data_IF_770633840023
#
_entry.id   IF_770633840023
#
_cell.length_a   1.000
_cell.length_b   1.000
_cell.length_c   1.000
_cell.angle_alpha   90.00
_cell.angle_beta   90.00
_cell.angle_gamma   90.00
#
_symmetry.space_group_name_H-M   'P 1'
#
loop_
_entity.id
_entity.type
_entity.pdbx_description
1 polymer ?
#
# COMPACT_ATOMS: atom_id res chain seq x y z
N UNK A 1 38.46 -18.31 -6.24
CA UNK A 1 36.74 -18.27 -6.99
C UNK A 1 36.79 -16.80 -6.76
N UNK A 2 36.76 -16.10 -7.48
CA UNK A 2 35.75 -14.78 -7.57
C UNK A 2 34.67 -14.61 -7.43
N UNK A 3 33.76 -14.22 -6.17
CA UNK A 3 32.79 -14.03 -5.80
C UNK A 3 32.22 -12.88 -6.10
N UNK A 4 30.97 -12.98 -6.74
CA UNK A 4 29.92 -11.22 -7.54
C UNK A 4 30.06 -10.36 -6.56
N UNK A 5 30.05 -9.60 -6.95
CA UNK A 5 29.99 -7.86 -6.00
C UNK A 5 28.42 -7.80 -5.44
N UNK A 6 27.71 -8.89 -5.95
CA UNK A 6 26.29 -8.73 -5.25
C UNK A 6 26.66 -9.11 -3.46
N UNK A 7 27.44 -10.03 -3.14
CA UNK A 7 27.28 -11.16 -1.92
C UNK A 7 27.73 -9.81 -0.99
N UNK A 8 28.74 -9.29 -1.68
CA UNK A 8 29.55 -8.51 -0.70
C UNK A 8 28.49 -6.85 -0.24
N UNK A 9 28.01 -6.76 1.26
CA UNK A 9 26.84 -6.29 2.12
C UNK A 9 27.36 -4.55 1.80
N UNK A 10 28.68 -4.31 1.94
CA UNK A 10 29.19 -3.02 1.91
C UNK A 10 28.84 -2.58 0.39
N UNK A 11 29.47 -3.08 -0.25
CA UNK A 11 29.05 -2.63 -2.22
C UNK A 11 27.56 -2.59 -2.18
N UNK A 12 27.11 -3.67 -1.94
CA UNK A 12 25.65 -3.35 -2.34
C UNK A 12 24.98 -1.87 -1.53
N UNK A 13 25.43 -1.80 -0.22
CA UNK A 13 24.29 -0.63 0.68
C UNK A 13 25.13 0.53 -0.66
N UNK A 14 26.60 0.71 -0.55
CA UNK A 14 27.13 1.87 -1.29
C UNK A 14 26.24 2.43 -2.36
N UNK A 15 26.26 1.39 -3.63
CA UNK A 15 25.05 1.35 -4.97
C UNK A 15 23.96 1.74 -4.55
N UNK A 16 23.34 1.20 -3.15
CA UNK A 16 21.48 1.35 -3.08
C UNK A 16 21.56 2.63 -3.16
N UNK A 17 22.67 2.85 -2.11
CA UNK A 17 22.77 4.90 -1.62
C UNK A 17 22.79 5.75 -2.98
N UNK A 18 23.98 4.72 -3.65
CA UNK A 18 23.78 6.07 -4.80
C UNK A 18 22.72 6.02 -5.81
N UNK A 19 22.21 4.96 -6.14
CA UNK A 19 20.80 4.88 -6.99
C UNK A 19 19.93 5.67 -6.23
N UNK A 20 19.63 5.68 -4.75
CA UNK A 20 18.60 6.80 -4.63
C UNK A 20 18.90 7.68 -4.47
N UNK A 21 20.19 8.47 -4.24
CA UNK A 21 20.58 9.50 -4.46
C UNK A 21 20.70 10.11 -5.91
N UNK A 22 20.71 9.44 -6.80
CA UNK A 22 20.39 10.03 -8.24
C UNK A 22 18.96 10.13 -8.96
N UNK A 23 18.27 9.25 -7.87
CA UNK A 23 16.41 9.30 -7.96
C UNK A 23 16.12 10.53 -7.83
N UNK A 24 16.85 11.24 -6.52
CA UNK A 24 16.22 12.27 -5.80
C UNK A 24 16.84 13.49 -6.36
N UNK A 25 17.97 13.91 -7.00
CA UNK A 25 18.28 14.95 -7.51
C UNK A 25 18.13 14.87 -8.86
N UNK A 26 17.87 13.84 -9.90
CA UNK A 26 16.47 14.10 -11.09
C UNK A 26 15.57 14.18 -10.64
N UNK A 27 15.04 14.16 -9.69
CA UNK A 27 13.52 14.95 -9.17
C UNK A 27 13.93 16.20 -9.13
N UNK A 28 14.92 16.98 -8.33
CA UNK A 28 15.27 17.76 -7.33
C UNK A 28 15.86 19.14 -8.41
N UNK A 29 16.72 18.55 -9.65
CA UNK A 29 17.74 19.55 -10.00
C UNK A 29 16.95 19.20 -11.71
N UNK A 30 15.96 18.95 -11.88
CA UNK A 30 15.69 18.29 -13.08
C UNK A 30 13.96 18.95 -13.34
N UNK A 31 13.69 20.04 -13.71
CA UNK A 31 12.47 20.22 -14.26
C UNK A 31 11.43 19.55 -15.64
N UNK A 32 12.55 18.88 -16.25
CA UNK A 32 11.89 18.23 -17.58
C UNK A 32 11.41 16.47 -16.62
N UNK A 33 10.30 16.68 -16.65
CA UNK A 33 9.36 15.23 -16.42
C UNK A 33 9.95 14.26 -17.67
N UNK A 34 10.32 14.27 -18.58
CA UNK A 34 10.92 13.70 -19.66
C UNK A 34 12.29 13.21 -19.15
N UNK A 35 13.44 14.41 -18.94
CA UNK A 35 14.93 13.67 -18.55
C UNK A 35 14.39 12.86 -17.56
N UNK A 36 13.99 12.67 -16.29
CA UNK A 36 13.48 12.54 -15.33
C UNK A 36 13.46 11.46 -15.39
N UNK A 37 12.07 10.78 -16.17
CA UNK A 37 11.61 9.22 -16.89
C UNK A 37 13.11 8.46 -17.83
N UNK A 38 13.37 9.49 -18.89
CA UNK A 38 14.63 8.75 -19.07
C UNK A 38 15.86 8.19 -18.06
N UNK A 39 16.27 9.06 -17.48
CA UNK A 39 16.89 9.02 -16.67
C UNK A 39 16.86 7.45 -15.32
N UNK A 40 15.90 7.27 -14.60
CA UNK A 40 15.06 6.44 -14.38
C UNK A 40 15.20 5.43 -15.07
N UNK A 41 14.94 4.98 -16.06
CA UNK A 41 14.89 3.92 -17.22
C UNK A 41 16.38 3.30 -17.42
N UNK A 42 16.92 4.36 -17.92
CA UNK A 42 18.54 3.87 -18.27
C UNK A 42 18.87 3.31 -17.02
N UNK A 43 19.03 4.22 -16.13
CA UNK A 43 20.04 4.12 -14.51
C UNK A 43 19.28 2.68 -14.07
N UNK A 44 17.87 2.28 -13.94
CA UNK A 44 17.63 0.93 -13.69
C UNK A 44 18.07 -0.11 -14.43
N UNK A 45 18.04 0.09 -15.85
CA UNK A 45 18.10 -1.22 -16.43
C UNK A 45 20.18 -1.29 -16.67
N UNK A 46 20.84 -0.49 -16.47
CA UNK A 46 21.95 -0.41 -16.31
C UNK A 46 22.30 -1.54 -15.06
N UNK A 47 22.24 -0.88 -14.13
CA UNK A 47 22.15 -1.98 -13.01
C UNK A 47 21.74 -2.87 -12.54
N UNK A 48 20.35 -3.38 -13.34
CA UNK A 48 20.15 -4.45 -13.04
C UNK A 48 21.25 -5.48 -14.70
N UNK A 49 21.61 -5.16 -15.70
CA UNK A 49 22.30 -5.77 -16.59
C UNK A 49 23.36 -5.91 -16.14
N UNK A 50 23.81 -5.15 -15.20
CA UNK A 50 25.45 -5.27 -14.55
C UNK A 50 25.08 -6.26 -13.23
N UNK A 51 24.51 -6.52 -12.67
CA UNK A 51 24.07 -6.98 -11.12
C UNK A 51 25.04 -7.82 -11.12
N UNK A 52 24.87 -8.98 -12.26
CA UNK A 52 26.20 -10.02 -11.82
C UNK A 52 27.40 -9.98 -11.90
N UNK A 53 27.82 -8.92 -12.26
CA UNK A 53 28.90 -8.32 -13.01
C UNK A 53 30.46 -9.22 -12.36
N UNK A 54 31.41 -10.22 -12.43
CA UNK A 54 32.75 -10.55 -11.69
C UNK A 54 34.12 -9.33 -11.45
N UNK A 55 33.81 -8.60 -13.09
CA UNK A 55 34.87 -7.63 -13.01
C UNK A 55 34.87 -6.58 -12.36
N UNK A 56 35.82 -6.70 -11.18
CA UNK A 56 35.95 -5.14 -10.12
C UNK A 56 36.05 -3.73 -11.13
N UNK A 57 36.86 -3.82 -12.47
CA UNK A 57 37.08 -2.74 -13.14
C UNK A 57 36.05 -2.41 -13.68
N UNK A 58 34.93 -3.23 -14.58
CA UNK A 58 33.52 -3.39 -15.23
C UNK A 58 32.94 -2.37 -14.30
N UNK A 59 33.10 -3.21 -12.88
CA UNK A 59 31.67 -2.27 -11.62
C UNK A 59 32.53 -0.91 -11.56
N UNK A 60 33.73 -1.15 -11.45
CA UNK A 60 33.85 0.67 -11.01
C UNK A 60 33.73 1.77 -12.05
N UNK A 61 33.66 1.20 -13.02
CA UNK A 61 33.51 2.37 -14.25
C UNK A 61 32.07 2.27 -14.63
N UNK A 62 31.47 1.49 -14.15
CA UNK A 62 29.65 1.98 -13.80
C UNK A 62 29.20 2.86 -12.71
N UNK A 63 29.78 2.82 -11.66
CA UNK A 63 29.89 3.61 -10.75
C UNK A 63 30.62 4.41 -10.86
N UNK A 64 31.07 5.10 -11.42
CA UNK A 64 31.85 6.16 -11.84
C UNK A 64 31.50 6.97 -12.65
N UNK A 65 30.81 6.68 -13.91
CA UNK A 65 30.42 6.91 -14.86
C UNK A 65 28.18 7.20 -13.67
N UNK A 66 27.93 6.78 -12.97
CA UNK A 66 26.71 6.84 -12.15
C UNK A 66 27.00 7.97 -10.93
N UNK A 67 28.17 8.03 -10.66
CA UNK A 67 29.08 9.28 -9.75
C UNK A 67 28.66 10.58 -10.94
N UNK A 68 29.18 10.60 -11.71
CA UNK A 68 29.57 11.81 -12.79
C UNK A 68 27.79 12.24 -13.23
N UNK A 69 27.19 11.18 -13.89
CA UNK A 69 25.68 11.82 -13.81
C UNK A 69 25.27 12.78 -12.41
N UNK A 70 25.35 12.31 -11.33
CA UNK A 70 24.98 12.78 -10.13
C UNK A 70 25.90 14.22 -10.12
N UNK A 71 27.19 14.31 -10.65
CA UNK A 71 27.75 16.13 -10.15
C UNK A 71 26.95 16.44 -11.67
N UNK A 72 27.06 15.93 -12.69
CA UNK A 72 25.95 16.78 -13.60
C UNK A 72 24.93 17.03 -13.60
N UNK A 73 23.98 16.20 -13.04
CA UNK A 73 22.67 16.82 -12.33
C UNK A 73 22.89 17.72 -11.24
N UNK A 74 23.77 18.02 -10.31
CA UNK A 74 23.98 18.78 -9.27
C UNK A 74 24.30 20.23 -9.83
N UNK A 75 25.32 20.31 -10.88
CA UNK A 75 25.35 21.46 -11.41
C UNK A 75 24.73 21.55 -12.51
N UNK A 76 23.49 21.31 -13.09
CA UNK A 76 22.42 21.69 -13.48
C UNK A 76 22.53 21.58 -15.11
N UNK A 77 23.39 21.35 -15.56
CA UNK A 77 24.04 20.98 -17.10
C UNK A 77 23.23 19.73 -18.33
N UNK A 78 22.25 20.20 -18.12
CA UNK A 78 21.33 19.64 -18.78
C UNK A 78 21.77 18.10 -19.87
N UNK A 79 22.17 19.58 -20.91
CA UNK A 79 23.26 18.88 -22.20
C UNK A 79 23.70 17.89 -22.02
N UNK A 80 24.98 18.02 -21.44
CA UNK A 80 26.17 16.39 -20.69
C UNK A 80 25.61 15.76 -20.13
N UNK A 81 24.15 15.82 -19.32
CA UNK A 81 23.20 14.54 -18.84
C UNK A 81 22.79 13.70 -19.78
N UNK A 82 22.39 14.56 -20.73
CA UNK A 82 21.07 13.83 -22.07
C UNK A 82 22.68 13.08 -22.51
N UNK A 83 23.87 13.71 -23.29
CA UNK A 83 24.80 13.35 -24.09
C UNK A 83 25.12 11.46 -23.22
N UNK A 84 25.41 11.53 -22.08
CA UNK A 84 25.77 10.26 -21.01
C UNK A 84 25.10 9.97 -21.32
N UNK A 85 23.61 9.64 -20.81
CA UNK A 85 22.60 9.06 -20.92
C UNK A 85 22.75 8.32 -22.76
N UNK A 86 22.85 9.10 -23.60
CA UNK A 86 22.54 8.92 -25.10
C UNK A 86 23.96 7.61 -25.44
N UNK A 87 24.77 8.11 -24.66
CA UNK A 87 26.01 6.99 -24.83
C UNK A 87 26.06 5.27 -24.54
N UNK A 88 25.29 5.73 -23.20
CA UNK A 88 24.88 4.62 -22.23
C UNK A 88 24.08 3.98 -23.18
N UNK A 89 23.17 4.33 -23.55
CA UNK A 89 21.67 3.97 -24.74
C UNK A 89 22.49 3.63 -26.14
N UNK A 90 23.22 3.84 -26.02
CA UNK A 90 23.99 3.29 -27.55
C UNK A 90 24.24 2.10 -27.72
N UNK A 91 23.57 1.03 -28.00
CA UNK A 91 23.46 -0.14 -28.28
C UNK A 91 25.14 -0.50 -29.17
N UNK A 92 26.41 -0.60 -29.56
CA UNK A 92 27.01 -1.47 -29.71
C UNK A 92 26.13 -2.70 -29.77
N UNK A 93 25.69 -2.69 -31.05
CA UNK A 93 25.31 -3.88 -31.47
C UNK A 93 26.18 -4.95 -31.08
N UNK A 94 26.05 -5.79 -30.50
CA UNK A 94 26.97 -7.18 -30.29
C UNK A 94 27.07 -7.81 -31.85
N UNK A 95 28.40 -8.40 -32.02
CA UNK A 95 28.36 -9.40 -33.28
C UNK A 95 27.27 -10.43 -33.08
N UNK A 96 26.39 -10.99 -33.33
CA UNK A 96 25.65 -11.55 -33.40
C UNK A 96 25.97 -13.15 -32.55
N UNK A 97 25.97 -13.42 -31.33
CA UNK A 97 25.43 -14.33 -30.27
C UNK A 97 25.51 -15.90 -30.94
N UNK A 98 26.17 -16.38 -32.04
CA UNK A 98 26.36 -17.98 -32.90
C UNK A 98 25.39 -18.82 -32.49
N UNK A 99 24.39 -19.35 -33.51
CA UNK A 99 23.10 -20.10 -32.59
C UNK A 99 24.05 -21.14 -31.41
N UNK A 100 25.39 -21.97 -31.72
CA UNK A 100 26.15 -22.22 -30.61
C UNK A 100 25.59 -21.76 -29.15
N UNK A 101 25.59 -20.66 -28.70
CA UNK A 101 25.63 -20.06 -27.30
C UNK A 101 24.19 -19.99 -26.96
N UNK A 102 23.24 -20.00 -27.90
CA UNK A 102 22.03 -20.09 -27.47
C UNK A 102 21.16 -21.51 -27.39
N UNK A 103 21.51 -22.36 -28.11
CA UNK A 103 21.57 -24.08 -27.65
C UNK A 103 22.14 -24.12 -26.49
N UNK A 104 23.55 -24.02 -26.05
CA UNK A 104 24.07 -23.89 -24.69
C UNK A 104 23.66 -23.42 -23.83
N UNK A 105 22.85 -22.33 -24.04
CA UNK A 105 22.27 -21.96 -22.56
C UNK A 105 20.37 -22.47 -22.66
N UNK A 106 19.88 -23.08 -24.04
CA UNK A 106 18.47 -23.67 -23.88
C UNK A 106 19.44 -25.34 -23.49
N UNK A 107 19.82 -26.07 -23.70
CA UNK A 107 20.62 -27.49 -23.24
C UNK A 107 20.64 -27.19 -21.68
N UNK A 108 21.15 -26.10 -20.73
CA UNK A 108 21.69 -25.79 -19.27
C UNK A 108 20.02 -25.53 -18.53
N UNK A 109 19.69 -24.71 -19.46
CA UNK A 109 17.84 -24.52 -18.45
C UNK A 109 17.61 -25.89 -18.75
N UNK A 110 17.12 -26.72 -19.90
CA UNK A 110 16.87 -28.14 -19.62
C UNK A 110 17.47 -29.30 -18.71
N UNK A 111 18.57 -28.99 -18.58
CA UNK A 111 19.07 -29.88 -17.41
C UNK A 111 18.53 -29.32 -15.92
N UNK A 112 18.59 -27.98 -15.73
CA UNK A 112 18.12 -27.42 -14.61
C UNK A 112 16.30 -27.89 -14.41
N UNK A 113 15.71 -27.78 -15.38
CA UNK A 113 14.34 -28.13 -15.28
C UNK A 113 13.85 -29.59 -14.70
N UNK A 114 14.62 -30.61 -15.50
CA UNK A 114 15.21 -31.87 -15.44
C UNK A 114 15.71 -32.91 -14.00
N UNK A 115 15.63 -31.65 -13.10
CA UNK A 115 16.26 -31.99 -11.78
C UNK A 115 15.20 -31.11 -10.61
N UNK A 116 14.32 -29.99 -11.11
CA UNK A 116 13.69 -29.19 -10.53
C UNK A 116 13.02 -30.38 -9.48
N UNK A 117 12.42 -30.62 -8.59
CA UNK A 117 12.02 -31.19 -7.69
C UNK A 117 10.62 -30.61 -8.13
N UNK A 118 9.41 -31.64 -7.69
CA UNK A 118 8.38 -31.78 -8.06
C UNK A 118 7.46 -30.37 -7.06
N UNK A 119 6.36 -29.77 -7.34
CA UNK A 119 6.17 -28.59 -7.11
C UNK A 119 5.53 -29.32 -5.32
N UNK A 120 5.24 -30.34 -5.51
CA UNK A 120 4.68 -30.83 -3.81
C UNK A 120 6.01 -30.98 -3.18
N UNK A 121 7.22 -32.01 -3.50
CA UNK A 121 8.76 -32.64 -3.02
C UNK A 121 9.21 -30.87 -2.36
N UNK A 122 9.16 -29.73 -2.92
CA UNK A 122 9.55 -28.43 -2.74
C UNK A 122 8.69 -27.85 -1.77
N UNK A 123 7.46 -28.38 -1.95
CA UNK A 123 7.05 -27.34 -0.89
C UNK A 123 7.00 -28.55 0.51
N UNK A 124 6.93 -29.52 0.69
CA UNK A 124 7.18 -30.85 1.93
C UNK A 124 8.50 -30.23 2.49
N UNK A 125 9.32 -30.34 1.55
CA UNK A 125 10.90 -29.87 2.23
C UNK A 125 10.89 -28.28 2.72
N UNK A 126 10.07 -27.59 2.27
CA UNK A 126 10.05 -25.69 2.79
C UNK A 126 9.09 -25.84 3.87
N UNK A 127 8.65 -26.61 4.54
CA UNK A 127 7.69 -27.11 5.59
C UNK A 127 8.93 -27.91 6.68
N UNK A 128 9.79 -29.05 6.25
CA UNK A 128 11.03 -29.94 6.74
C UNK A 128 12.08 -28.82 7.31
N UNK A 129 12.12 -27.59 6.75
CA UNK A 129 13.57 -26.88 7.20
C UNK A 129 12.61 -25.76 8.09
N UNK A 130 11.75 -25.42 8.26
CA UNK A 130 11.42 -24.27 8.88
C UNK A 130 10.50 -25.40 9.94
N UNK A 131 10.13 -26.51 10.05
CA UNK A 131 10.16 -27.20 11.17
C UNK A 131 11.74 -27.18 12.36
N UNK A 132 12.49 -28.28 11.43
CA UNK A 132 13.79 -28.39 11.43
C UNK A 132 14.79 -27.09 12.77
N UNK A 133 14.37 -26.00 11.84
CA UNK A 133 14.96 -24.11 12.38
C UNK A 133 14.24 -23.83 13.69
N UNK A 134 12.71 -24.22 13.60
CA UNK A 134 11.61 -23.84 14.48
C UNK A 134 12.16 -25.10 16.01
N UNK A 135 12.52 -26.40 16.13
CA UNK A 135 12.88 -27.11 17.04
C UNK A 135 14.32 -26.89 17.49
N UNK A 136 15.43 -26.59 16.56
CA UNK A 136 16.73 -26.08 16.65
C UNK A 136 17.04 -25.57 17.56
N UNK A 137 15.83 -24.07 17.48
CA UNK A 137 15.86 -22.63 18.06
C UNK A 137 15.22 -22.78 19.55
N UNK A 138 14.66 -23.97 19.59
CA UNK A 138 14.04 -24.34 20.93
C UNK A 138 15.28 -25.83 21.43
N UNK A 139 16.29 -25.76 20.98
CA UNK A 139 17.37 -26.83 21.62
C UNK A 139 16.72 -28.29 21.80
N UNK A 140 15.57 -28.32 20.91
CA UNK A 140 14.84 -29.77 21.01
C UNK A 140 15.60 -31.01 19.72
N UNK A 141 16.42 -30.40 18.87
CA UNK A 141 16.93 -30.77 17.96
C UNK A 141 18.51 -30.48 17.55
N UNK A 142 19.16 -31.39 17.18
CA UNK A 142 20.56 -30.85 16.98
C UNK A 142 21.12 -30.33 15.80
N UNK A 143 21.95 -29.76 15.78
CA UNK A 143 22.03 -29.14 14.35
C UNK A 143 22.67 -29.42 12.90
N UNK A 144 22.70 -30.33 13.35
CA UNK A 144 23.41 -31.66 12.06
C UNK A 144 22.26 -33.00 12.24
N UNK A 145 21.53 -32.98 11.20
CA UNK A 145 20.44 -34.29 10.78
C UNK A 145 21.10 -34.52 9.48
N UNK A 146 21.01 -36.23 9.18
CA UNK A 146 21.24 -36.72 8.44
C UNK A 146 19.71 -36.75 7.44
N UNK A 147 20.35 -36.92 6.46
CA UNK A 147 18.82 -36.67 5.44
C UNK A 147 17.92 -38.14 5.35
N UNK A 148 18.40 -39.01 5.49
CA UNK A 148 17.60 -40.27 6.10
C UNK A 148 17.04 -39.89 6.88
N UNK A 149 16.99 -39.63 8.40
CA UNK A 149 16.05 -39.15 9.31
C UNK A 149 15.30 -38.44 9.41
N UNK A 150 15.75 -37.08 8.40
CA UNK A 150 14.83 -35.97 7.91
C UNK A 150 13.66 -36.33 7.28
N UNK A 151 13.78 -37.41 6.19
CA UNK A 151 12.72 -37.49 5.14
C UNK A 151 11.93 -38.83 5.93
N UNK A 152 12.34 -39.74 6.64
CA UNK A 152 11.53 -40.70 6.88
C UNK A 152 11.08 -40.37 8.68
N UNK A 153 11.37 -39.50 9.35
CA UNK A 153 11.12 -39.17 10.94
C UNK A 153 10.45 -38.12 10.96
N UNK A 154 11.18 -36.58 10.60
CA UNK A 154 10.94 -35.35 10.51
C UNK A 154 9.65 -35.19 9.82
N UNK A 155 9.98 -34.99 8.49
CA UNK A 155 9.04 -34.46 7.58
C UNK A 155 7.80 -35.07 7.77
N UNK A 156 7.06 -36.24 8.39
CA UNK A 156 5.72 -36.61 8.76
C UNK A 156 5.36 -35.68 10.02
N UNK A 157 6.53 -35.47 10.81
CA UNK A 157 6.03 -34.71 11.96
C UNK A 157 6.00 -33.70 11.98
N UNK A 158 6.87 -33.06 11.06
CA UNK A 158 6.51 -30.96 9.94
C UNK A 158 5.32 -31.13 9.68
N UNK A 159 4.43 -32.36 8.39
CA UNK A 159 3.56 -31.76 8.18
C UNK A 159 2.39 -32.28 9.08
N UNK A 160 2.21 -33.25 10.18
CA UNK A 160 1.53 -33.38 10.83
C UNK A 160 1.37 -31.56 12.15
N UNK A 161 2.40 -31.24 12.53
CA UNK A 161 2.44 -30.22 13.30
C UNK A 161 2.09 -28.58 12.22
N UNK A 162 2.20 -28.65 11.58
CA UNK A 162 2.15 -27.95 10.20
C UNK A 162 0.38 -28.18 10.42
N UNK A 163 -0.49 -29.00 10.21
CA UNK A 163 -1.84 -29.49 10.40
C UNK A 163 -2.60 -28.87 11.05
N UNK A 164 -1.35 -29.25 12.25
CA UNK A 164 -2.38 -28.84 13.82
C UNK A 164 -2.10 -27.47 14.02
N UNK A 165 -1.21 -27.03 13.72
CA UNK A 165 -1.07 -25.54 13.64
C UNK A 165 -2.42 -24.72 12.75
N UNK A 166 -2.44 -25.42 11.50
CA UNK A 166 -3.80 -24.82 10.94
C UNK A 166 -5.00 -25.20 11.06
N UNK A 167 -5.11 -26.65 11.86
CA UNK A 167 -6.65 -26.73 12.39
C UNK A 167 -6.69 -25.85 13.75
N UNK A 168 -6.02 -25.88 14.36
CA UNK A 168 -6.05 -24.98 15.61
C UNK A 168 -6.25 -23.41 15.20
N UNK A 169 -5.52 -22.60 14.11
CA UNK A 169 -6.30 -21.75 14.07
C UNK A 169 -7.27 -21.27 13.17
N UNK A 170 -7.65 -22.30 12.47
CA UNK A 170 -9.29 -22.36 12.34
C UNK A 170 -10.79 -22.87 13.26
N UNK A 171 -10.01 -23.20 14.23
CA UNK A 171 -10.76 -23.63 15.12
C UNK A 171 -10.96 -22.24 16.37
N UNK A 172 -9.88 -21.62 16.46
CA UNK A 172 -9.87 -20.25 17.17
C UNK A 172 -10.69 -18.85 16.08
N UNK A 173 -11.07 -19.78 14.84
CA UNK A 173 -11.64 -18.39 14.20
C UNK A 173 -12.87 -18.96 13.86
N UNK A 174 -13.35 -20.12 14.57
CA UNK A 174 -14.93 -20.55 14.65
C UNK A 174 -15.82 -20.73 15.74
N UNK A 175 -14.52 -20.68 17.03
CA UNK A 175 -15.24 -20.00 18.41
C UNK A 175 -15.50 -19.12 18.42
N UNK A 176 -15.26 -17.97 17.92
CA UNK A 176 -15.44 -16.43 17.35
C UNK A 176 -16.67 -16.13 17.00
N UNK A 177 -17.48 -17.08 16.14
CA UNK A 177 -18.52 -17.35 15.37
C UNK A 177 -18.20 -16.79 13.86
N UNK A 178 -19.58 -16.52 13.35
CA UNK A 178 -19.20 -15.28 11.71
C UNK A 178 -18.65 -14.14 12.37
N UNK A 179 -17.78 -13.74 11.48
CA UNK A 179 -16.85 -12.66 11.30
C UNK A 179 -18.08 -11.39 11.31
N UNK A 180 -18.02 -10.78 12.05
CA UNK A 180 -19.38 -9.01 12.11
C UNK A 180 -19.35 -8.56 10.98
N UNK A 181 -20.71 -8.04 10.41
CA UNK A 181 -20.33 -6.45 9.71
C UNK A 181 -20.84 -5.77 10.46
N UNK A 182 -20.15 -4.54 10.00
CA UNK A 182 -20.63 -3.23 10.68
C UNK A 182 -20.74 -2.06 9.79
N UNK A 183 -21.47 -1.11 10.24
CA UNK A 183 -21.41 0.01 9.51
C UNK A 183 -20.42 0.75 10.07
N UNK A 184 -19.05 1.26 8.87
CA UNK A 184 -17.92 2.51 9.36
C UNK A 184 -18.20 3.35 8.56
N UNK A 185 -17.63 4.55 8.99
CA UNK A 185 -17.94 5.91 8.75
C UNK A 185 -16.01 5.64 8.74
N UNK A 186 -15.58 7.27 7.69
CA UNK A 186 -14.31 7.72 7.22
C UNK A 186 -14.56 9.63 7.40
N UNK A 187 -14.18 9.82 8.67
CA UNK A 187 -14.31 11.14 8.65
C UNK A 187 -13.87 12.30 7.86
N UNK A 188 -14.45 13.48 7.09
CA UNK A 188 -14.00 14.24 5.95
C UNK A 188 -14.32 15.50 6.94
N UNK A 189 -13.50 16.84 6.65
CA UNK A 189 -13.44 17.70 7.19
C UNK A 189 -15.10 18.63 7.66
N UNK A 190 -15.71 17.95 6.67
CA UNK A 190 -17.62 18.49 6.66
C UNK A 190 -18.44 17.10 7.19
N UNK A 191 -17.61 16.32 7.09
CA UNK A 191 -18.63 15.44 7.33
C UNK A 191 -18.75 13.79 7.14
N UNK A 192 -19.22 12.59 7.58
CA UNK A 192 -19.21 11.50 7.70
C UNK A 192 -19.51 10.65 6.71
N UNK A 193 -18.33 9.76 5.64
CA UNK A 193 -18.84 9.05 4.44
C UNK A 193 -18.92 7.40 5.17
N UNK A 194 -20.38 6.75 4.96
CA UNK A 194 -20.79 5.79 5.68
C UNK A 194 -20.17 4.80 4.53
N UNK A 195 -19.98 3.34 4.87
CA UNK A 195 -19.66 2.21 4.46
C UNK A 195 -19.80 0.97 4.96
N UNK A 196 -20.21 -0.07 4.63
CA UNK A 196 -19.88 -1.91 5.16
C UNK A 196 -18.66 -2.08 5.25
N UNK A 197 -18.28 -2.67 6.42
CA UNK A 197 -17.24 -3.12 6.96
C UNK A 197 -17.42 -4.34 7.16
N UNK A 198 -16.43 -5.06 6.70
CA UNK A 198 -17.15 -7.08 6.81
C UNK A 198 -15.44 -7.58 6.56
N UNK A 199 -15.31 -8.97 6.82
CA UNK A 199 -14.37 -9.95 6.55
C UNK A 199 -14.06 -10.15 4.86
N UNK A 200 -15.17 -9.79 4.24
CA UNK A 200 -15.34 -10.46 3.11
C UNK A 200 -14.97 -8.20 1.96
N UNK A 201 -15.14 -7.60 2.97
CA UNK A 201 -14.83 -5.80 2.58
C UNK A 201 -13.88 -4.90 3.17
N UNK A 202 -12.73 -5.32 3.52
CA UNK A 202 -11.85 -5.09 4.06
C UNK A 202 -10.61 -5.06 2.71
N UNK A 203 -9.55 -3.70 3.17
CA UNK A 203 -8.35 -3.87 2.64
C UNK A 203 -7.97 -3.52 1.56
N UNK A 204 -7.49 -4.70 0.48
CA UNK A 204 -7.57 -5.22 -0.79
C UNK A 204 -8.62 -5.64 -1.32
N UNK A 205 -9.49 -6.40 -0.32
CA UNK A 205 -10.65 -6.29 -1.35
C UNK A 205 -11.98 -5.64 -1.01
N UNK A 206 -11.94 -4.45 -0.50
CA UNK A 206 -12.66 -2.95 -0.52
C UNK A 206 -12.96 -2.91 -2.03
N UNK A 207 -14.38 -2.63 -2.61
CA UNK A 207 -14.69 -2.32 -3.98
C UNK A 207 -14.09 -0.44 -4.00
N UNK A 208 -13.35 -1.41 -5.17
CA UNK A 208 -12.48 0.25 -5.77
C UNK A 208 -13.36 1.59 -5.99
N UNK A 209 -14.70 1.29 -6.76
CA UNK A 209 -15.78 2.20 -6.21
C UNK A 209 -15.68 3.14 -5.32
N UNK A 210 -16.04 2.25 -4.33
CA UNK A 210 -15.76 2.98 -2.73
C UNK A 210 -14.56 3.77 -2.59
N UNK A 211 -13.77 2.97 -2.64
CA UNK A 211 -12.18 3.98 -2.54
C UNK A 211 -12.02 5.08 -3.24
N UNK A 212 -12.74 5.20 -4.58
CA UNK A 212 -12.54 6.28 -5.59
C UNK A 212 -13.12 7.25 -5.06
N UNK A 213 -14.64 7.12 -4.56
CA UNK A 213 -15.56 7.99 -4.07
C UNK A 213 -14.67 8.83 -2.54
N UNK A 214 -14.63 7.81 -1.51
CA UNK A 214 -13.28 8.02 -0.64
C UNK A 214 -12.32 9.09 -0.71
N UNK A 215 -11.84 8.53 -1.15
CA UNK A 215 -10.70 9.72 -2.32
C UNK A 215 -11.08 11.11 -2.72
N UNK A 216 -12.12 10.80 -3.44
CA UNK A 216 -12.52 12.20 -4.45
C UNK A 216 -13.39 13.27 -3.39
N UNK A 217 -14.05 12.59 -2.62
CA UNK A 217 -14.87 13.64 -1.43
C UNK A 217 -13.81 13.69 -0.12
N UNK A 218 -12.92 12.79 -0.20
CA UNK A 218 -11.45 13.80 0.97
C UNK A 218 -10.99 14.97 0.47
N UNK A 219 -10.44 14.46 -0.75
CA UNK A 219 -9.88 16.04 -2.21
C UNK A 219 -10.94 16.65 -2.24
N UNK A 220 -12.33 17.09 -2.46
CA UNK A 220 -13.47 18.03 -2.61
C UNK A 220 -13.31 18.28 -1.06
N UNK A 221 -13.61 17.95 -0.14
CA UNK A 221 -13.82 18.27 1.01
C UNK A 221 -12.63 19.27 0.96
N UNK A 222 -11.43 18.82 0.91
CA UNK A 222 -10.06 19.79 1.51
C UNK A 222 -10.22 21.27 0.58
N UNK A 223 -10.10 20.91 -0.40
CA UNK A 223 -10.43 22.21 -1.46
C UNK A 223 -11.08 22.95 -0.73
N UNK A 224 -12.84 22.66 -0.38
CA UNK A 224 -13.74 23.82 -0.07
C UNK A 224 -13.40 23.93 1.01
N UNK A 225 -12.48 23.28 2.29
CA UNK A 225 -12.06 23.73 3.41
C UNK A 225 -11.30 25.32 3.15
N UNK A 226 -9.78 24.93 1.90
CA UNK A 226 -9.10 25.56 1.84
C UNK A 226 -9.89 26.97 0.87
N UNK A 227 -10.60 26.89 0.28
CA UNK A 227 -11.32 27.84 -0.15
C UNK A 227 -12.47 28.96 0.78
N UNK A 228 -12.81 28.04 1.91
CA UNK A 228 -13.08 28.73 2.77
C UNK A 228 -11.92 29.57 3.92
N UNK A 229 -10.94 28.79 3.89
CA UNK A 229 -10.01 29.74 4.88
C UNK A 229 -9.67 31.10 3.74
N UNK A 230 -9.63 30.81 2.51
CA UNK A 230 -9.10 31.80 1.33
C UNK A 230 -10.11 32.92 1.32
N UNK A 231 -11.31 32.56 1.24
CA UNK A 231 -12.39 33.63 1.96
C UNK A 231 -12.75 33.98 2.80
N UNK A 232 -12.10 33.65 3.81
CA UNK A 232 -11.65 34.81 5.63
C UNK A 232 -10.61 35.41 5.14
N UNK A 233 -9.39 34.97 4.47
CA UNK A 233 -8.48 35.56 4.71
C UNK A 233 -8.91 37.02 3.54
N UNK A 234 -9.38 36.76 2.48
CA UNK A 234 -9.89 37.97 1.30
C UNK A 234 -10.93 38.54 2.08
N UNK A 235 -11.78 38.47 2.90
CA UNK A 235 -12.61 38.66 4.10
C UNK A 235 -11.80 40.06 4.76
N UNK A 236 -11.08 39.75 5.26
CA UNK A 236 -10.02 40.04 6.30
C UNK A 236 -10.10 41.26 5.38
N UNK A 237 -8.93 40.95 4.57
CA UNK A 237 -8.35 42.63 3.57
C UNK A 237 -9.33 43.58 3.01
N UNK A 238 -10.61 42.72 2.65
CA UNK A 238 -11.77 43.46 2.52
C UNK A 238 -12.27 44.19 3.26
N UNK A 239 -12.37 43.88 4.48
CA UNK A 239 -12.67 44.20 5.74
C UNK A 239 -11.66 45.70 6.02
N UNK A 240 -10.34 45.40 6.17
CA UNK A 240 -9.35 46.56 5.97
C UNK A 240 -9.59 47.65 5.07
N UNK A 241 -9.54 47.37 3.75
CA UNK A 241 -9.28 48.36 3.03
C UNK A 241 -11.18 49.08 2.77
N UNK A 242 -12.36 48.80 3.05
CA UNK A 242 -13.53 49.28 3.55
C UNK A 242 -13.21 49.95 4.64
N UNK A 243 -12.85 49.90 5.52
CA UNK A 243 -12.47 51.01 7.14
C UNK A 243 -11.43 51.88 6.25
N UNK A 244 -10.48 51.38 5.85
CA UNK A 244 -9.82 53.05 5.32
C UNK A 244 -10.38 53.42 4.35
N UNK A 245 -11.26 53.29 3.32
CA UNK A 245 -11.72 53.80 2.37
C UNK A 245 -13.06 54.79 3.00
N UNK A 246 -13.76 53.96 4.11
CA UNK A 246 -14.62 55.00 5.34
C UNK A 246 -13.71 56.01 6.12
N UNK A 247 -12.80 55.69 6.73
CA UNK A 247 -12.28 56.58 7.58
C UNK A 247 -11.66 57.64 6.64
N UNK A 248 -11.35 57.26 5.22
CA UNK A 248 -11.10 59.12 4.23
C UNK A 248 -12.23 59.68 3.77
N UNK A 249 -13.48 58.97 3.85
CA UNK A 249 -14.42 60.15 3.35
C UNK A 249 -15.16 60.52 4.54
N UNK A 250 -15.55 59.69 5.80
CA UNK A 250 -16.00 60.52 6.82
C UNK A 250 -15.09 60.54 8.66
N UNK A 251 -13.93 60.55 7.98
CA UNK A 251 -13.17 60.92 9.38
C UNK A 251 -13.23 59.32 10.46
N UNK A 252 -14.23 58.39 10.54
CA UNK A 252 -14.55 58.16 12.12
C UNK A 252 -14.17 56.23 11.21
N UNK A 253 -13.42 55.61 12.14
CA UNK A 253 -13.00 54.52 12.48
C UNK A 253 -14.18 53.08 12.55
N UNK A 254 -14.26 52.30 11.77
CA UNK A 254 -15.70 51.71 12.27
C UNK A 254 -15.11 50.10 12.78
N UNK A 255 -15.68 49.50 13.88
CA UNK A 255 -15.47 48.12 14.50
C UNK A 255 -16.61 46.87 14.40
N UNK A 256 -15.96 45.94 13.39
CA UNK A 256 -16.81 44.92 12.90
C UNK A 256 -16.52 43.55 13.20
N UNK A 257 -17.49 43.29 13.62
CA UNK A 257 -16.95 41.17 13.90
C UNK A 257 -17.20 41.05 12.39
N UNK A 258 -16.29 40.81 11.78
CA UNK A 258 -15.97 40.08 10.83
C UNK A 258 -16.87 38.27 10.73
N UNK A 259 -16.44 37.59 12.18
CA UNK A 259 -16.52 36.30 11.60
C UNK A 259 -18.20 36.16 12.21
N UNK A 260 -18.50 37.14 13.13
CA UNK A 260 -20.05 36.86 13.13
C UNK A 260 -20.85 37.24 11.68
N UNK A 261 -20.59 38.25 10.51
CA UNK A 261 -20.92 38.54 9.14
C UNK A 261 -20.61 37.56 8.38
N UNK A 262 -20.10 36.92 8.33
CA UNK A 262 -19.41 35.46 7.52
C UNK A 262 -20.36 34.87 8.09
N UNK A 263 -20.23 34.56 9.31
CA UNK A 263 -20.83 33.05 9.90
C UNK A 263 -23.02 33.45 9.44
N UNK A 264 -23.12 34.24 9.63
CA UNK A 264 -25.09 33.99 9.46
C UNK A 264 -25.19 34.55 8.52
N UNK A 265 -26.54 33.53 7.91
CA UNK A 265 -27.43 33.64 7.19
C UNK A 265 -27.72 34.93 6.69
N UNK A 266 -28.24 34.62 7.73
CA UNK A 266 -29.21 35.96 7.90
C UNK A 266 -29.13 37.04 8.74
N UNK A 267 -28.81 38.24 8.37
CA UNK A 267 -27.98 39.33 9.59
C UNK A 267 -29.54 39.74 10.62
N UNK A 268 -29.30 40.32 11.30
CA UNK A 268 -30.21 40.94 12.10
C UNK A 268 -29.96 42.18 11.68
N UNK A 269 -31.05 43.60 11.50
CA UNK A 269 -30.65 44.98 11.06
C UNK A 269 -29.82 45.17 11.66
N UNK A 270 -29.55 45.00 12.53
CA UNK A 270 -28.41 45.80 14.09
C UNK A 270 -26.73 45.48 13.69
N UNK A 271 -26.85 44.65 12.90
CA UNK A 271 -25.06 43.44 12.41
C UNK A 271 -25.60 44.00 11.27
N UNK A 272 -25.41 44.73 10.28
CA UNK A 272 -25.74 45.22 9.01
C UNK A 272 -24.41 46.42 8.69
N UNK A 273 -23.47 46.24 8.07
CA UNK A 273 -22.24 47.44 8.04
C UNK A 273 -22.82 48.31 7.30
N UNK A 274 -22.09 49.46 7.23
CA UNK A 274 -22.70 50.37 6.25
C UNK A 274 -22.76 50.16 4.92
N UNK A 275 -23.67 50.64 4.28
CA UNK A 275 -23.14 50.44 2.62
C UNK A 275 -22.04 50.50 1.62
N UNK A 276 -21.02 51.35 2.18
CA UNK A 276 -19.92 50.94 1.62
C UNK A 276 -19.05 49.88 1.58
N UNK A 277 -19.19 49.49 3.16
CA UNK A 277 -18.33 48.47 3.85
C UNK A 277 -19.34 46.92 3.26
N UNK A 278 -20.43 47.35 2.91
CA UNK A 278 -21.15 45.87 2.52
C UNK A 278 -20.96 45.20 1.44
N UNK A 279 -20.14 46.68 0.15
CA UNK A 279 -20.15 46.17 -1.11
C UNK A 279 -19.13 45.52 -1.00
N UNK A 280 -18.12 45.86 -0.31
CA UNK A 280 -16.61 45.06 0.24
C UNK A 280 -16.76 43.61 0.29
N UNK A 281 -17.79 43.08 1.39
CA UNK A 281 -17.79 42.14 1.87
C UNK A 281 -19.28 41.45 1.53
N UNK A 282 -20.21 41.53 0.72
CA UNK A 282 -21.33 40.93 -0.46
C UNK A 282 -20.31 39.59 -0.99
N UNK A 283 -19.80 40.34 -1.98
CA UNK A 283 -19.17 38.94 -2.97
C UNK A 283 -18.55 37.23 -2.25
N UNK A 284 -17.57 37.90 -0.95
CA UNK A 284 -16.92 37.43 -0.33
C UNK A 284 -18.38 36.45 0.61
N UNK A 285 -19.18 37.32 1.13
CA UNK A 285 -20.13 36.90 2.00
C UNK A 285 -20.96 35.27 1.14
N UNK A 286 -21.04 35.90 -0.32
CA UNK A 286 -21.88 35.01 -1.02
C UNK A 286 -20.97 33.90 -1.34
N UNK A 287 -20.08 34.02 -1.26
CA UNK A 287 -19.14 32.69 -1.86
C UNK A 287 -19.03 31.73 -0.29
N UNK A 288 -18.97 32.11 0.99
CA UNK A 288 -18.64 31.37 1.85
C UNK A 288 -19.95 30.52 1.92
N UNK A 289 -21.48 31.58 1.48
CA UNK A 289 -22.37 31.18 1.94
C UNK A 289 -22.99 29.94 1.01
N UNK A 290 -22.56 29.68 -0.36
CA UNK A 290 -22.51 28.91 -1.24
C UNK A 290 -21.70 27.66 -0.89
N UNK A 291 -20.29 27.95 -0.09
CA UNK A 291 -19.82 26.55 -0.03
C UNK A 291 -19.95 26.04 1.24
N UNK A 292 -20.73 26.68 2.24
CA UNK A 292 -21.94 26.28 3.54
C UNK A 292 -22.65 24.95 3.02
N UNK A 293 -23.68 25.94 1.61
CA UNK A 293 -24.47 25.22 1.81
C UNK A 293 -24.27 23.70 1.09
N UNK A 294 -23.14 23.77 0.03
CA UNK A 294 -22.87 22.86 -0.46
C UNK A 294 -22.10 21.85 0.43
N UNK A 295 -21.66 21.81 1.75
CA UNK A 295 -21.18 20.78 3.03
C UNK A 295 -22.61 20.49 3.40
N UNK A 296 -23.58 21.03 3.82
CA UNK A 296 -24.69 20.55 4.24
C UNK A 296 -25.82 20.02 3.42
N UNK A 297 -25.42 19.98 2.17
CA UNK A 297 -25.76 18.75 1.01
C UNK A 297 -24.91 17.82 1.22
N UNK A 298 -23.61 17.66 1.09
CA UNK A 298 -23.33 16.55 1.15
C UNK A 298 -23.26 15.81 2.69
N UNK A 299 -23.42 16.37 3.51
CA UNK A 299 -23.62 15.94 5.09
C UNK A 299 -25.02 14.93 4.11
N UNK A 300 -26.15 15.50 4.08
CA UNK A 300 -27.45 15.10 3.88
C UNK A 300 -26.83 14.05 2.93
N UNK A 301 -26.62 14.30 1.89
CA UNK A 301 -26.52 12.95 1.56
C UNK A 301 -25.85 11.90 1.73
N UNK A 302 -24.53 12.13 2.41
CA UNK A 302 -23.88 10.75 3.01
C UNK A 302 -25.03 10.22 4.34
N UNK A 303 -26.01 10.90 4.57
CA UNK A 303 -26.92 10.39 5.95
C UNK A 303 -27.69 9.59 5.25
N UNK A 304 -28.39 10.38 3.94
CA UNK A 304 -29.31 9.55 3.13
C UNK A 304 -29.09 7.97 2.66
N UNK A 305 -27.50 8.50 2.22
CA UNK A 305 -27.12 6.87 1.66
C UNK A 305 -26.46 6.09 2.61
N UNK A 306 -26.27 6.47 3.58
CA UNK A 306 -26.42 5.79 5.11
C UNK A 306 -27.66 4.44 5.32
N UNK A 307 -28.83 5.61 5.10
CA UNK A 307 -30.02 4.89 5.83
C UNK A 307 -31.08 4.08 4.50
N UNK A 308 -30.43 4.68 3.21
CA UNK A 308 -31.53 4.24 2.33
C UNK A 308 -30.78 3.22 1.22
N UNK A 309 -29.28 3.41 1.35
CA UNK A 309 -28.48 1.94 0.77
C UNK A 309 -27.75 0.99 1.60
N UNK A 310 -27.66 1.68 2.64
CA UNK A 310 -26.38 0.96 3.22
C UNK A 310 -27.32 -0.16 4.12
N UNK A 311 -28.65 0.52 4.65
CA UNK A 311 -29.26 0.17 5.92
C UNK A 311 -30.52 -0.73 5.30
N UNK A 312 -31.58 0.18 4.62
CA UNK A 312 -32.44 -0.32 3.81
C UNK A 312 -32.34 -1.17 2.71
N UNK A 313 -31.08 -0.42 1.81
CA UNK A 313 -31.02 -0.96 0.62
C UNK A 313 -30.41 -2.23 0.76
N UNK A 314 -30.39 -2.69 2.09
CA UNK A 314 -29.87 -4.17 1.90
C UNK A 314 -28.56 -4.38 2.18
N UNK A 315 -27.40 -3.90 1.56
CA UNK A 315 -26.28 -4.09 1.43
C UNK A 315 -25.31 -4.39 2.79
N UNK A 316 -25.97 -3.68 3.90
CA UNK A 316 -25.59 -4.24 5.24
C UNK A 316 -25.48 -5.69 5.62
N UNK A 317 -26.96 -6.17 5.41
CA UNK A 317 -27.15 -7.26 5.31
C UNK A 317 -27.12 -8.11 4.71
N UNK A 318 -26.94 -8.35 3.09
CA UNK A 318 -25.87 -9.01 1.89
C UNK A 318 -24.74 -9.55 2.25
N UNK A 319 -23.71 -8.41 2.92
CA UNK A 319 -22.52 -8.85 3.61
C UNK A 319 -22.78 -9.95 4.65
N UNK A 320 -23.62 -9.03 5.80
CA UNK A 320 -24.04 -10.15 6.96
C UNK A 320 -24.25 -11.88 6.39
N UNK A 321 -24.81 -11.73 5.44
CA UNK A 321 -25.35 -13.27 4.81
C UNK A 321 -24.38 -13.61 4.18
N UNK A 322 -23.84 -13.12 3.65
CA UNK A 322 -22.19 -13.45 3.04
C UNK A 322 -21.00 -14.06 3.90
N UNK A 323 -21.57 -13.08 5.02
CA UNK A 323 -20.11 -13.44 6.15
C UNK A 323 -20.64 -15.15 6.80
N UNK A 324 -22.23 -15.17 7.01
CA UNK A 324 -22.72 -16.24 7.38
C UNK A 324 -21.95 -17.27 6.73
N UNK A 325 -22.60 -17.49 5.24
CA UNK A 325 -21.97 -18.51 4.23
C UNK A 325 -20.65 -18.87 4.49
N UNK A 326 -19.79 -17.95 4.31
CA UNK A 326 -18.63 -18.21 4.68
C UNK A 326 -17.50 -18.77 6.19
N UNK A 327 -18.97 -18.29 7.11
CA UNK A 327 -18.23 -19.23 8.45
C UNK A 327 -18.85 -20.76 8.22
N UNK A 328 -20.10 -20.97 7.37
CA UNK A 328 -20.38 -22.07 7.06
C UNK A 328 -19.66 -22.93 6.31
N UNK A 329 -18.91 -22.77 4.91
CA UNK A 329 -18.08 -23.14 4.12
C UNK A 329 -16.67 -23.50 5.30
N UNK A 330 -16.44 -22.73 6.72
CA UNK A 330 -15.26 -22.87 6.82
C UNK A 330 -15.31 -24.01 7.39
N UNK A 331 -16.47 -24.14 8.64
CA UNK A 331 -16.86 -25.31 9.16
C UNK A 331 -17.09 -26.14 8.52
N UNK A 332 -17.29 -26.67 7.35
CA UNK A 332 -17.18 -27.62 6.63
C UNK A 332 -15.91 -27.95 6.19
N UNK A 333 -15.37 -27.35 6.12
CA UNK A 333 -13.31 -27.70 5.21
C UNK A 333 -12.59 -28.03 6.77
N UNK A 334 -13.20 -26.92 7.74
CA UNK A 334 -12.93 -27.70 9.01
C UNK A 334 -12.78 -29.35 9.22
N UNK A 335 -13.96 -29.39 9.30
CA UNK A 335 -14.63 -31.01 9.27
C UNK A 335 -13.86 -31.96 8.35
N UNK A 336 -13.72 -31.26 6.97
CA UNK A 336 -13.15 -32.12 5.96
C UNK A 336 -11.46 -32.28 6.38
N UNK A 337 -10.54 -31.31 6.36
CA UNK A 337 -9.29 -31.39 6.92
C UNK A 337 -8.74 -32.27 8.51
N UNK A 338 -10.17 -32.29 9.31
CA UNK A 338 -10.31 -33.07 10.72
C UNK A 338 -9.88 -34.50 10.07
N UNK A 339 -10.63 -35.16 9.24
CA UNK A 339 -10.71 -36.40 8.49
C UNK A 339 -9.99 -36.64 7.76
N UNK A 340 -9.01 -36.06 6.58
CA UNK A 340 -7.96 -36.12 5.54
C UNK A 340 -7.11 -35.98 5.98
N UNK A 341 -6.43 -34.62 7.02
CA UNK A 341 -5.11 -33.90 7.15
C UNK A 341 -4.75 -34.05 8.06
N UNK A 342 -5.45 -34.77 9.33
CA UNK A 342 -4.92 -35.23 10.59
C UNK A 342 -5.43 -37.07 10.91
N UNK A 343 -5.44 -37.40 10.00
CA UNK A 343 -5.43 -39.07 10.46
C UNK A 343 -5.29 -39.28 11.68
N UNK A 344 -3.78 -39.32 11.89
CA UNK A 344 -3.26 -39.50 13.62
C UNK A 344 -2.86 -38.77 14.41
N UNK A 345 -3.32 -38.81 15.87
CA UNK A 345 -2.54 -37.87 17.00
C UNK A 345 -1.07 -37.58 16.96
N UNK A 346 -0.32 -39.05 16.70
CA UNK A 346 0.77 -39.00 16.49
C UNK A 346 0.60 -40.22 15.08
N UNK A 347 2.21 -39.50 13.85
CA UNK A 347 2.14 -39.84 12.62
C UNK A 347 2.73 -41.15 12.52
N UNK A 348 2.88 -41.85 13.42
CA UNK A 348 3.89 -43.26 13.49
C UNK A 348 2.91 -44.40 14.10
N UNK A 349 1.61 -44.09 15.01
CA UNK A 349 0.78 -44.81 15.48
C UNK A 349 -0.76 -44.66 14.54
N UNK A 350 -0.79 -46.31 14.08
CA UNK A 350 -1.99 -46.18 13.03
C UNK A 350 -3.11 -47.10 14.51
N UNK A 351 -4.31 -46.13 13.99
CA UNK A 351 -5.67 -46.29 15.03
C UNK A 351 -5.42 -45.37 15.54
N UNK A 352 -4.92 -44.62 16.26
CA UNK A 352 -5.04 -43.18 16.95
C UNK A 352 -4.92 -41.90 16.52
N UNK A 353 -6.65 -42.13 15.90
CA UNK A 353 -6.90 -41.23 15.19
C UNK A 353 -7.90 -39.60 15.70
N UNK A 354 -7.34 -38.61 15.97
CA UNK A 354 -7.80 -37.32 16.60
C UNK A 354 -9.10 -37.41 16.62
N UNK A 355 -10.52 -37.68 15.96
CA UNK A 355 -12.08 -38.05 16.47
C UNK A 355 -11.92 -39.53 16.88
N UNK A 356 -11.16 -40.42 17.24
CA UNK A 356 -11.11 -41.44 18.10
C UNK A 356 -10.77 -41.48 19.37
N UNK A 357 -9.61 -40.27 19.23
CA UNK A 357 -9.39 -40.20 20.74
C UNK A 357 -10.73 -39.41 21.49
N UNK A 358 -10.94 -37.79 20.48
CA UNK A 358 -11.96 -37.27 20.49
C UNK A 358 -13.55 -37.67 21.56
N UNK A 359 -13.59 -39.02 20.78
CA UNK A 359 -14.57 -39.93 21.02
C UNK A 359 -14.88 -40.17 22.43
N UNK A 360 -12.91 -41.01 23.21
CA UNK A 360 -12.95 -41.30 23.99
C UNK A 360 -13.08 -40.45 25.11
N UNK A 361 -13.49 -38.98 25.57
CA UNK A 361 -13.41 -37.71 25.99
C UNK A 361 -14.45 -37.18 25.65
N UNK A 362 -15.74 -37.61 25.30
CA UNK A 362 -17.00 -37.07 25.07
C UNK A 362 -17.85 -37.94 25.84
N UNK A 363 -17.68 -37.83 27.51
CA UNK A 363 -18.14 -38.01 28.72
C UNK A 363 -19.79 -36.55 28.55
#
# INVERSE_FOLDING_TARGET
>A
MVTNFIYLSSHRTCVLHLYRHTLRNSHQCCHSMHLVHRIRKIVKQTLVKHRCNKSSWSVHLHLQKLHELNQLLVRGNIKAVWDLLTLISSKKKAPGSSRIISELQMIKIKKTNIMSPSPKCSREMGILNKYIKREQAHDRLPHNISEEYKMNLLLPMALHARALAKLNSIQRKLSQGPPKVMINHTATMGGRIWFVRSALNKKKRQSKALGILIRREKRQSRNRWEALECCKATANWALQEGIWEHFIQQGTILELDLDQYLESFDLDEKYQPPLLLREWLAPVRESVIKLKEINRAKVVYFRNYKNNVLIKGGQAQYYADRSKNFHRERLQRFQEMAKKDLPYVAPFVFGRDLPSVIAKYRL
#
